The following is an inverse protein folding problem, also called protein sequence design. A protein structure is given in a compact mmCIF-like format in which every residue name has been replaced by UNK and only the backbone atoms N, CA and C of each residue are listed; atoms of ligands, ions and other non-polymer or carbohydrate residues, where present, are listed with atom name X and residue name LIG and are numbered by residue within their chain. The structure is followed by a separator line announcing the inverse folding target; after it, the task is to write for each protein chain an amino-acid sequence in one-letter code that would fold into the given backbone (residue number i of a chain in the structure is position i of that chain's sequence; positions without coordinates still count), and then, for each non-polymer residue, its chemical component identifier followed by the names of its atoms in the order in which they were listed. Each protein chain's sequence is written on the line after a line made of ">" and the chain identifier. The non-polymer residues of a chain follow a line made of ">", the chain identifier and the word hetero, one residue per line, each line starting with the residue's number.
data_IF_815006595784
#
_entry.id   IF_815006595784
#
_cell.length_a   1.000
_cell.length_b   1.000
_cell.length_c   1.000
_cell.angle_alpha   90.00
_cell.angle_beta   90.00
_cell.angle_gamma   90.00
#
_symmetry.space_group_name_H-M   'P 1'
#
loop_
_entity.id
_entity.type
_entity.pdbx_description
1 polymer ?
#
# COMPACT_ATOMS: atom_id res chain seq x y z
N UNK A 1 35.10 20.04 4.14
CA UNK A 1 33.46 20.14 3.70
C UNK A 1 33.33 18.25 3.10
N UNK A 2 32.24 17.46 3.96
CA UNK A 2 32.18 16.01 3.61
C UNK A 2 31.35 16.19 2.86
N UNK A 3 31.85 16.15 1.19
CA UNK A 3 30.62 15.41 0.13
C UNK A 3 30.79 13.88 0.21
N UNK A 4 29.46 13.54 0.87
CA UNK A 4 29.23 11.95 0.61
C UNK A 4 27.80 11.51 -0.11
N UNK A 5 28.24 12.08 -1.52
CA UNK A 5 27.06 10.59 -2.56
C UNK A 5 26.76 9.62 -2.27
N UNK A 6 26.84 8.86 -1.27
CA UNK A 6 26.15 7.62 -0.78
C UNK A 6 24.49 7.55 -0.95
N UNK A 7 24.32 7.50 -2.50
CA UNK A 7 22.85 7.22 -2.88
C UNK A 7 22.41 5.49 -1.95
N UNK A 8 22.61 5.37 -0.76
CA UNK A 8 21.71 4.57 -0.24
C UNK A 8 20.92 4.02 -1.19
N UNK A 9 20.73 2.61 -1.60
CA UNK A 9 19.90 1.77 -2.16
C UNK A 9 18.69 1.79 -1.06
N UNK A 10 17.34 1.83 -1.81
CA UNK A 10 16.14 2.29 -0.78
C UNK A 10 15.83 0.90 -0.16
N UNK A 11 16.65 0.18 0.67
CA UNK A 11 16.85 -0.85 1.24
C UNK A 11 15.79 -1.13 2.23
N UNK A 12 15.38 -0.27 2.75
CA UNK A 12 14.35 -0.04 4.16
C UNK A 12 12.96 0.29 3.03
N UNK A 13 12.63 0.20 2.50
CA UNK A 13 11.01 0.11 1.63
C UNK A 13 11.09 -0.78 0.73
N UNK A 14 9.78 -1.39 1.42
CA UNK A 14 8.99 -2.68 0.96
C UNK A 14 8.74 -2.66 -0.62
N UNK A 15 8.87 -3.20 -1.48
CA UNK A 15 8.24 -3.48 -2.92
C UNK A 15 6.69 -3.91 -2.58
N UNK A 16 6.07 -3.37 -1.54
CA UNK A 16 4.60 -3.39 -1.81
C UNK A 16 4.16 -1.97 -1.37
N UNK A 17 3.02 -1.62 -1.92
CA UNK A 17 1.83 -0.51 -2.17
C UNK A 17 1.73 -0.11 -0.77
N UNK A 18 1.21 -1.14 0.42
CA UNK A 18 1.91 -0.70 1.82
C UNK A 18 2.87 -0.64 2.28
N UNK A 19 3.18 0.59 3.15
CA UNK A 19 4.96 0.20 3.93
C UNK A 19 4.35 -0.22 5.03
N UNK A 20 3.58 -1.42 5.57
CA UNK A 20 3.26 -1.47 6.98
C UNK A 20 1.95 -2.42 6.98
N UNK A 21 1.39 -3.13 8.18
CA UNK A 21 0.59 -3.62 8.13
C UNK A 21 -0.84 -3.37 7.53
N UNK A 22 -1.78 -4.13 7.14
CA UNK A 22 -2.59 -3.61 6.57
C UNK A 22 -4.05 -4.31 7.60
N UNK A 23 -4.86 -3.21 8.01
CA UNK A 23 -5.44 -3.33 9.14
C UNK A 23 -6.69 -3.52 8.74
N UNK A 24 -7.32 -3.06 7.82
CA UNK A 24 -8.48 -3.77 7.08
C UNK A 24 -8.92 -3.71 5.87
N UNK A 25 -9.53 -4.73 5.30
CA UNK A 25 -10.32 -4.58 3.94
C UNK A 25 -11.81 -4.84 3.72
N UNK A 26 -12.28 -3.98 3.03
CA UNK A 26 -13.97 -3.97 2.52
C UNK A 26 -13.93 -4.10 1.26
N UNK A 27 -15.32 -4.57 0.77
CA UNK A 27 -16.04 -3.80 -0.50
C UNK A 27 -16.15 -2.57 -1.01
N UNK A 28 -15.65 -1.85 -1.98
CA UNK A 28 -15.56 -0.79 -2.49
C UNK A 28 -16.74 -0.51 -3.24
N UNK A 29 -16.63 -1.78 -4.31
CA UNK A 29 -17.52 -1.86 -5.43
C UNK A 29 -17.75 -2.79 -6.23
N UNK A 30 -19.00 -3.17 -6.48
CA UNK A 30 -19.52 -4.86 -6.90
C UNK A 30 -21.14 -4.72 -6.70
N UNK A 31 -21.99 -6.03 -7.10
CA UNK A 31 -23.11 -6.07 -6.46
C UNK A 31 -23.32 -7.19 -5.40
N UNK A 32 -24.48 -7.67 -5.23
CA UNK A 32 -24.70 -8.56 -4.32
C UNK A 32 -23.91 -9.86 -4.29
N UNK A 33 -23.35 -10.61 -5.21
CA UNK A 33 -22.53 -11.71 -5.36
C UNK A 33 -21.06 -11.35 -5.98
N UNK A 34 -20.79 -10.43 -6.42
CA UNK A 34 -19.47 -10.43 -7.43
C UNK A 34 -18.51 -8.69 -6.61
N UNK A 35 -17.65 -8.78 -5.92
CA UNK A 35 -16.74 -7.76 -5.91
C UNK A 35 -15.86 -7.65 -6.64
N UNK A 36 -16.03 -6.39 -7.64
CA UNK A 36 -15.15 -5.45 -8.49
C UNK A 36 -14.02 -5.01 -7.92
N UNK A 37 -14.21 -4.46 -6.82
CA UNK A 37 -13.01 -3.06 -6.19
C UNK A 37 -13.37 -3.66 -4.50
N UNK A 38 -11.77 -3.17 -4.84
CA UNK A 38 -11.84 -3.64 -2.83
C UNK A 38 -10.82 -2.51 -2.41
N UNK A 39 -10.94 -2.07 -0.80
CA UNK A 39 -10.43 -1.48 -0.35
C UNK A 39 -9.36 -1.95 0.63
N UNK A 40 -8.35 -1.45 0.54
CA UNK A 40 -7.04 -2.16 2.00
C UNK A 40 -7.22 -0.28 2.85
N UNK A 41 -6.70 -0.74 4.11
CA UNK A 41 -6.37 0.66 4.85
C UNK A 41 -4.95 -0.42 5.38
N UNK A 42 -4.05 0.90 5.69
CA UNK A 42 -3.12 0.49 6.76
C UNK A 42 -2.34 1.49 7.57
N UNK A 43 -1.84 0.79 8.23
CA UNK A 43 -0.92 1.89 9.78
C UNK A 43 -0.30 2.54 9.31
N UNK A 44 0.22 1.97 7.93
CA UNK A 44 1.14 3.25 6.92
C UNK A 44 0.29 4.71 6.61
N UNK A 45 -0.67 4.82 7.28
CA UNK A 45 -1.70 5.69 6.85
C UNK A 45 -2.41 5.91 5.36
N UNK A 46 -2.47 4.60 4.64
CA UNK A 46 -2.37 4.85 3.56
C UNK A 46 -4.21 4.58 2.99
N UNK A 47 -4.95 4.56 2.01
CA UNK A 47 -6.24 3.89 1.93
C UNK A 47 -6.49 3.84 0.29
N UNK A 48 -6.05 2.30 0.12
CA UNK A 48 -5.75 1.99 -1.66
C UNK A 48 -7.39 1.44 -2.18
N UNK A 49 -7.07 1.76 -3.14
CA UNK A 49 -8.32 1.20 -4.07
C UNK A 49 -7.86 -0.13 -4.99
N UNK A 50 -7.95 -1.25 -4.78
CA UNK A 50 -7.58 -2.23 -6.14
C UNK A 50 -8.95 -2.42 -7.14
N UNK A 51 -8.41 -3.06 -8.04
CA UNK A 51 -9.11 -3.87 -9.10
C UNK A 51 -9.59 -5.22 -8.78
N UNK A 52 -10.07 -5.72 -8.80
CA UNK A 52 -10.20 -7.35 -8.72
C UNK A 52 -9.79 -8.52 -9.82
#
# INVERSE_FOLDING_TARGET
>A
QMDLKGKTKDDTLLTTVHQNTISTIRSYEGDGETVRKFSTSGVDGRVVIWQA
#
